data_IF_841259294453
#
_entry.id   IF_841259294453
#
_cell.length_a   1.000
_cell.length_b   1.000
_cell.length_c   1.000
_cell.angle_alpha   90.00
_cell.angle_beta   90.00
_cell.angle_gamma   90.00
#
_symmetry.space_group_name_H-M   'P 1'
#
loop_
_entity.id
_entity.type
_entity.pdbx_description
1 polymer ?
#
# COMPACT_ATOMS: atom_id res chain seq x y z
N UNK A 1 2.44 13.16 26.35
CA UNK A 1 3.01 11.38 25.57
C UNK A 1 4.07 11.36 25.28
N UNK A 2 4.51 10.11 25.30
CA UNK A 2 5.51 9.50 25.43
C UNK A 2 6.09 9.38 24.16
N UNK A 3 7.43 9.40 23.82
CA UNK A 3 7.96 9.59 21.78
C UNK A 3 7.48 8.49 21.50
N UNK A 4 7.34 7.12 22.08
CA UNK A 4 7.35 5.86 21.14
C UNK A 4 5.86 5.97 20.91
N UNK A 5 4.73 6.56 21.55
CA UNK A 5 3.23 6.50 21.17
C UNK A 5 3.08 7.58 19.85
N UNK A 6 3.98 8.44 19.95
CA UNK A 6 4.11 9.49 18.95
C UNK A 6 4.53 8.64 17.64
N UNK A 7 5.87 8.17 17.59
CA UNK A 7 5.88 6.92 16.39
C UNK A 7 5.33 6.03 15.84
N UNK A 8 4.42 5.06 16.85
CA UNK A 8 2.95 4.61 16.25
C UNK A 8 2.00 5.26 15.59
N UNK A 9 1.76 5.87 16.00
CA UNK A 9 0.55 7.15 15.54
C UNK A 9 1.00 7.21 14.00
N UNK A 10 2.26 8.05 14.17
CA UNK A 10 2.76 8.32 12.86
C UNK A 10 2.66 7.03 11.58
N UNK A 11 3.49 6.07 12.61
CA UNK A 11 3.21 5.02 11.17
C UNK A 11 1.95 4.38 10.79
N UNK A 12 1.20 4.29 11.40
CA UNK A 12 -0.47 3.98 11.16
C UNK A 12 -0.86 5.47 10.64
N UNK A 13 -0.65 6.26 10.61
CA UNK A 13 -1.35 7.32 9.60
C UNK A 13 -0.95 7.20 8.85
N UNK A 14 0.56 6.99 8.20
CA UNK A 14 1.51 6.49 6.77
C UNK A 14 0.57 5.49 6.32
N UNK A 15 0.24 4.18 7.00
CA UNK A 15 -0.23 3.20 6.49
C UNK A 15 -2.03 3.49 6.06
N UNK A 16 -2.45 4.10 6.57
CA UNK A 16 -3.72 4.43 6.48
C UNK A 16 -3.82 5.68 5.12
N UNK A 17 -3.24 6.49 5.32
CA UNK A 17 -3.15 7.32 4.10
C UNK A 17 -2.63 6.53 2.52
N UNK A 18 -1.58 5.59 2.70
CA UNK A 18 -1.20 4.90 1.83
C UNK A 18 -2.35 3.60 1.10
N UNK A 19 -3.27 3.38 2.07
CA UNK A 19 -4.34 2.58 1.41
C UNK A 19 -5.54 3.70 1.19
N UNK A 20 -5.72 4.25 1.49
CA UNK A 20 -6.20 5.21 0.75
C UNK A 20 -6.14 5.39 -0.18
N UNK A 21 -4.89 6.56 -0.86
CA UNK A 21 -4.28 6.42 -1.85
C UNK A 21 -4.73 4.88 -3.11
N UNK A 22 -4.43 3.67 -2.16
CA UNK A 22 -3.96 2.74 -3.11
C UNK A 22 -5.54 2.59 -3.84
N UNK A 23 -6.54 2.34 -2.71
CA UNK A 23 -7.87 1.72 -3.01
C UNK A 23 -7.83 3.41 -4.19
N UNK A 24 -7.93 4.61 -3.99
CA UNK A 24 -8.79 5.71 -5.09
C UNK A 24 -8.03 5.17 -6.66
N UNK A 25 -6.68 4.65 -6.84
CA UNK A 25 -6.09 4.55 -7.75
C UNK A 25 -6.41 3.23 -8.53
N UNK A 26 -6.35 2.30 -7.46
CA UNK A 26 -7.18 0.89 -7.84
C UNK A 26 -8.30 1.07 -8.67
N UNK A 27 -9.23 1.78 -8.13
CA UNK A 27 -10.99 1.92 -8.65
C UNK A 27 -10.53 2.50 -10.30
N UNK A 28 -9.53 3.95 -9.97
CA UNK A 28 -9.53 4.56 -11.45
C UNK A 28 -8.57 3.29 -12.42
N UNK A 29 -8.13 2.42 -11.90
CA UNK A 29 -6.91 1.80 -13.15
C UNK A 29 -7.99 0.35 -13.35
N UNK A 30 -8.73 -0.27 -12.68
CA UNK A 30 -9.54 -0.65 -12.39
C UNK A 30 -10.84 -0.56 -13.75
N UNK A 31 -11.56 0.52 -13.87
CA UNK A 31 -12.51 1.47 -15.06
C UNK A 31 -11.51 1.91 -15.91
N UNK A 32 -10.49 1.83 -15.97
CA UNK A 32 -9.41 2.59 -17.27
C UNK A 32 -9.14 0.85 -18.02
N UNK A 33 -9.53 -0.37 -17.39
CA UNK A 33 -9.19 -1.40 -18.45
C UNK A 33 -10.49 -2.17 -18.20
N UNK A 34 -11.42 -1.72 -18.18
CA UNK A 34 -13.27 -1.88 -18.09
C UNK A 34 -12.99 -3.16 -19.37
N UNK A 35 -12.71 -2.53 -20.27
CA UNK A 35 -12.06 -3.05 -21.81
C UNK A 35 -11.50 -4.30 -21.92
N UNK A 36 -10.65 -4.36 -21.10
CA UNK A 36 -9.76 -5.88 -21.08
C UNK A 36 -10.40 -6.71 -20.44
N UNK A 37 -9.59 -7.90 -20.48
CA UNK A 37 -9.97 -9.36 -20.22
C UNK A 37 -10.15 -9.21 -18.39
N UNK A 38 -11.14 -9.84 -18.12
CA UNK A 38 -11.12 -9.79 -16.47
C UNK A 38 -10.03 -10.10 -15.72
N UNK A 39 -9.33 -11.28 -15.82
CA UNK A 39 -8.14 -11.95 -15.56
C UNK A 39 -6.96 -10.92 -15.58
N UNK A 40 -7.00 -9.70 -16.90
CA UNK A 40 -6.03 -9.44 -17.17
C UNK A 40 -6.15 -7.42 -15.92
N UNK A 41 -7.07 -6.91 -16.22
CA UNK A 41 -7.53 -5.89 -15.18
C UNK A 41 -7.67 -6.50 -14.16
N UNK A 42 -8.00 -7.29 -13.51
CA UNK A 42 -7.70 -8.00 -12.04
C UNK A 42 -6.71 -7.81 -11.72
N UNK A 43 -5.23 -8.41 -12.44
CA UNK A 43 -4.35 -8.56 -12.25
C UNK A 43 -3.38 -7.35 -12.58
N UNK A 44 -3.78 -5.92 -13.82
CA UNK A 44 -2.78 -5.07 -13.52
C UNK A 44 -3.18 -3.96 -12.70
N UNK A 45 -4.89 -4.12 -11.89
CA UNK A 45 -5.51 -3.58 -11.08
C UNK A 45 -4.75 -4.28 -9.38
N UNK A 46 -4.45 -4.94 -9.41
CA UNK A 46 -3.21 -5.38 -8.26
C UNK A 46 -2.60 -5.10 -8.29
N UNK A 47 -1.42 -5.27 -9.34
CA UNK A 47 -0.03 -4.81 -9.02
C UNK A 47 -0.29 -2.79 -9.03
N UNK A 48 -0.55 -2.47 -9.77
CA UNK A 48 -0.98 -0.90 -9.68
C UNK A 48 -1.53 -0.47 -8.12
N UNK A 49 -1.88 -0.90 -7.94
CA UNK A 49 -2.38 -0.67 -6.02
C UNK A 49 -1.50 -1.63 -5.30
N UNK A 50 -0.53 -2.31 -5.37
CA UNK A 50 0.34 -2.70 -4.79
C UNK A 50 2.06 -1.62 -4.65
N UNK A 51 1.66 -1.20 -5.99
CA UNK A 51 3.14 -0.01 -6.35
C UNK A 51 2.55 1.13 -5.98
N UNK A 52 1.75 1.30 -5.85
CA UNK A 52 1.06 2.48 -5.16
C UNK A 52 1.20 2.62 -3.54
N UNK A 53 0.80 1.60 -2.84
CA UNK A 53 0.72 1.61 -1.52
C UNK A 53 2.21 1.27 -1.15
N UNK A 54 2.99 0.30 -1.35
CA UNK A 54 4.01 0.53 -1.29
C UNK A 54 4.99 2.13 -1.44
N UNK A 55 4.77 2.40 -2.38
CA UNK A 55 5.48 3.96 -3.09
C UNK A 55 5.27 4.99 -2.14
N UNK A 56 3.85 5.14 -1.50
CA UNK A 56 3.06 6.29 -0.91
C UNK A 56 3.92 6.03 0.67
N UNK A 57 3.31 4.56 0.70
CA UNK A 57 3.83 4.63 2.23
C UNK A 57 5.26 4.79 2.46
N UNK A 58 6.49 4.43 1.13
CA UNK A 58 7.38 4.25 1.84
C UNK A 58 8.03 6.10 1.57
N UNK A 59 7.51 6.81 1.13
CA UNK A 59 7.62 8.29 0.80
C UNK A 59 7.53 9.38 2.20
N UNK A 60 6.08 8.69 2.23
CA UNK A 60 5.55 9.15 3.94
C UNK A 60 6.23 8.60 5.70
N UNK A 61 6.71 7.59 5.18
CA UNK A 61 7.52 6.92 6.20
C UNK A 61 8.74 7.53 6.37
N UNK A 62 10.00 7.65 5.58
CA UNK A 62 10.79 8.39 4.83
C UNK A 62 10.83 9.82 5.31
N UNK A 63 9.76 10.60 4.79
CA UNK A 63 9.23 12.12 6.09
C UNK A 63 9.67 12.23 7.08
N UNK A 64 8.68 11.45 7.46
CA UNK A 64 8.39 11.50 9.17
C UNK A 64 9.40 11.01 9.65
N UNK A 65 10.71 10.16 9.48
CA UNK A 65 11.83 9.54 10.01
C UNK A 65 12.48 10.14 9.60
N UNK A 66 12.94 10.75 8.61
CA UNK A 66 13.89 11.57 7.85
C UNK A 66 15.31 11.93 8.31
N UNK A 67 15.03 12.47 10.09
CA UNK A 67 16.31 12.39 11.22
C UNK A 67 17.11 11.53 11.44
N UNK A 68 16.45 10.39 11.20
CA UNK A 68 16.69 8.71 11.72
C UNK A 68 18.10 8.49 10.15
N UNK A 69 17.83 8.52 9.40
CA UNK A 69 17.86 8.43 8.07
C UNK A 69 19.01 9.13 7.47
N UNK A 70 19.88 10.14 7.93
CA UNK A 70 20.19 10.79 7.73
C UNK A 70 21.33 11.00 8.14
N UNK A 71 23.28 10.84 7.57
CA UNK A 71 24.32 10.94 8.18
C UNK A 71 24.23 12.44 9.03
N UNK A 72 25.35 12.31 9.51
CA UNK A 72 25.79 14.26 10.07
C UNK A 72 26.11 14.71 8.70
N UNK A 73 26.80 14.04 7.94
CA UNK A 73 27.27 14.67 6.27
C UNK A 73 25.83 15.11 5.62
N UNK A 74 24.94 14.18 5.61
CA UNK A 74 23.39 14.53 5.08
C UNK A 74 23.34 13.64 4.16
N UNK A 75 24.19 12.32 4.09
CA UNK A 75 23.43 11.02 2.67
C UNK A 75 22.40 10.58 3.30
N UNK A 76 22.03 9.73 2.41
CA UNK A 76 20.99 8.66 3.38
C UNK A 76 21.97 7.85 3.71
N UNK A 77 21.27 6.98 4.32
CA UNK A 77 21.61 5.67 4.87
C UNK A 77 20.55 4.68 4.52
N UNK A 78 20.84 4.71 3.54
CA UNK A 78 19.90 3.46 2.07
C UNK A 78 19.91 2.16 2.99
N UNK A 79 20.47 1.56 3.86
CA UNK A 79 20.78 0.12 3.75
C UNK A 79 19.88 0.14 4.89
N UNK A 80 19.76 1.29 6.02
CA UNK A 80 19.19 1.25 7.30
C UNK A 80 17.58 1.36 6.77
N UNK A 81 17.59 2.44 6.01
CA UNK A 81 16.03 2.49 5.49
C UNK A 81 15.07 1.51 4.92
N UNK A 82 16.09 0.85 4.08
CA UNK A 82 15.47 -0.37 3.40
C UNK A 82 15.91 -1.68 4.27
N UNK A 83 16.27 -1.61 5.09
CA UNK A 83 16.20 -2.94 5.98
C UNK A 83 14.85 -2.67 7.01
N UNK A 84 14.42 -1.39 7.45
CA UNK A 84 13.45 -1.33 8.44
C UNK A 84 11.97 -0.83 7.34
N UNK A 85 12.33 -0.90 6.13
CA UNK A 85 11.19 -0.90 5.49
C UNK A 85 10.41 -2.34 5.21
N UNK A 86 11.58 -3.05 4.72
CA UNK A 86 11.49 -4.67 4.52
C UNK A 86 10.65 -5.39 6.03
N UNK A 87 11.16 -5.21 7.48
CA UNK A 87 10.87 -5.59 8.50
C UNK A 87 9.34 -5.20 8.44
N UNK A 88 8.67 -3.75 8.28
CA UNK A 88 7.71 -3.14 8.62
C UNK A 88 6.71 -4.22 7.46
N UNK A 89 7.08 -4.04 6.23
CA UNK A 89 6.16 -5.31 5.25
C UNK A 89 6.24 -6.61 5.39
N UNK A 90 7.15 -7.26 6.02
CA UNK A 90 6.93 -8.38 6.28
C UNK A 90 6.52 -8.48 7.78
N UNK A 91 6.02 -7.19 8.71
CA UNK A 91 5.30 -7.87 9.80
C UNK A 91 4.18 -7.70 9.48
N UNK A 92 3.65 -6.96 8.85
CA UNK A 92 1.85 -6.55 7.97
C UNK A 92 1.64 -8.22 6.92
N UNK A 93 2.28 -9.08 6.71
CA UNK A 93 2.44 -9.98 6.30
C UNK A 93 1.65 -10.73 6.21
N UNK A 94 1.33 -11.03 7.11
CA UNK A 94 -0.17 -11.81 8.02
C UNK A 94 -1.58 -11.18 7.18
N UNK A 95 -1.82 -9.80 7.80
CA UNK A 95 -2.62 -8.91 7.70
C UNK A 95 -2.75 -8.58 5.97
N UNK A 96 -1.80 -8.51 4.98
CA UNK A 96 -1.69 -8.56 3.65
C UNK A 96 -1.98 -9.94 3.09
N UNK A 97 -2.03 -10.99 3.93
CA UNK A 97 -2.29 -12.50 2.62
C UNK A 97 -3.89 -12.60 3.35
N UNK A 98 -4.16 -12.46 4.67
CA UNK A 98 -5.80 -12.42 4.60
C UNK A 98 -6.48 -10.97 3.57
N UNK A 99 -6.53 -9.98 3.81
CA UNK A 99 -6.55 -9.00 2.55
C UNK A 99 -7.02 -9.51 1.62
N UNK A 100 -5.88 -9.81 0.50
CA UNK A 100 -5.49 -10.60 -0.96
C UNK A 100 -6.25 -11.72 -0.73
N UNK A 101 -6.84 -12.79 -0.24
CA UNK A 101 -7.76 -13.29 0.10
C UNK A 101 -8.98 -13.03 -0.48
N UNK A 102 -9.28 -11.94 1.02
CA UNK A 102 -10.39 -11.31 0.81
C UNK A 102 -10.79 -10.69 0.17
N UNK A 103 -10.39 -9.50 -0.64
CA UNK A 103 -10.13 -9.22 -1.45
C UNK A 103 -10.47 -9.81 -3.30
N UNK A 104 -9.20 -10.87 -2.87
CA UNK A 104 -9.84 -11.25 -4.27
C UNK A 104 -10.86 -12.20 -4.60
N UNK A 105 -11.39 -12.54 -3.44
CA UNK A 105 -13.19 -13.11 -3.27
C UNK A 105 -14.01 -12.56 -3.45
N UNK A 106 -14.21 -11.59 -3.09
CA UNK A 106 -15.19 -10.74 -3.01
C UNK A 106 -15.28 -9.85 -4.52
N UNK A 107 -14.08 -9.36 -5.05
CA UNK A 107 -13.89 -8.63 -6.25
C UNK A 107 -14.39 -9.81 -7.30
N UNK A 108 -14.27 -10.91 -7.56
CA UNK A 108 -14.69 -12.00 -8.25
C UNK A 108 -16.18 -12.91 -8.16
N UNK A 109 -16.35 -12.71 -7.09
CA UNK A 109 -17.96 -12.75 -6.56
C UNK A 109 -18.33 -11.92 -6.81
N UNK A 110 -18.29 -9.97 -7.17
CA UNK A 110 -19.12 -8.77 -7.48
C UNK A 110 -19.42 -9.01 -8.99
N UNK A 111 -18.19 -9.45 -9.42
CA UNK A 111 -17.71 -9.65 -11.21
C UNK A 111 -18.62 -10.57 -11.70
N UNK A 112 -19.45 -12.32 -10.82
CA UNK A 112 -19.98 -13.07 -11.16
C UNK A 112 -21.49 -12.86 -11.16
N UNK A 113 -21.84 -11.79 -10.47
CA UNK A 113 -23.34 -11.49 -9.59
C UNK A 113 -23.54 -10.49 -10.68
N UNK A 114 -22.68 -10.11 -11.82
CA UNK A 114 -23.01 -9.01 -13.12
C UNK A 114 -22.88 -7.45 -12.67
N UNK A 115 -22.55 -7.34 -11.25
CA UNK A 115 -22.63 -6.04 -10.25
C UNK A 115 -21.51 -5.15 -11.37
N UNK A 116 -21.83 -4.55 -11.67
CA UNK A 116 -21.00 -3.36 -12.38
C UNK A 116 -20.05 -2.64 -11.33
N UNK A 117 -19.04 -2.83 -11.47
CA UNK A 117 -18.20 -2.42 -10.19
C UNK A 117 -18.17 -1.21 -9.97
N UNK A 118 -19.13 -0.16 -10.81
CA UNK A 118 -19.30 1.20 -10.81
C UNK A 118 -20.10 1.57 -11.77
N UNK A 119 -21.69 1.09 -10.87
CA UNK A 119 -22.55 2.27 -11.17
C UNK A 119 -23.23 2.84 -9.70
#
# INVERSE_FOLDING_TARGET
MKQKYREYLRLNKNILLAFAASIIISAVVADYLSDQQDYLNSTLTLVADYCVFFSTFGILFYIDNRKKYRTETGELKKSLLKSDLIKIITSLGIGEVVYTIVRWSLQYYLLQIEYDAYL
#
